data_IF_508310958182
#
_entry.id   IF_508310958182
#
_cell.length_a   1.000
_cell.length_b   1.000
_cell.length_c   1.000
_cell.angle_alpha   90.00
_cell.angle_beta   90.00
_cell.angle_gamma   90.00
#
_symmetry.space_group_name_H-M   'P 1'
#
loop_
_entity.id
_entity.type
_entity.pdbx_description
1 polymer ?
#
# COMPACT_ATOMS: atom_id res chain seq x y z
N UNK A 1 9.41 -4.52 -18.78
CA UNK A 1 9.07 -6.19 -19.72
C UNK A 1 10.16 -7.43 -19.21
N UNK A 2 9.96 -7.63 -17.90
CA UNK A 2 10.01 -9.30 -17.78
C UNK A 2 8.92 -9.84 -16.92
N UNK A 3 8.06 -10.83 -17.63
CA UNK A 3 8.12 -12.41 -18.17
C UNK A 3 8.43 -13.28 -17.10
N UNK A 4 7.57 -13.53 -16.14
CA UNK A 4 7.39 -14.65 -15.50
C UNK A 4 6.62 -15.71 -16.84
N UNK A 5 7.02 -16.14 -17.78
CA UNK A 5 6.98 -17.09 -18.58
C UNK A 5 8.15 -18.10 -19.11
N UNK A 6 8.23 -19.25 -18.40
CA UNK A 6 8.29 -20.54 -19.23
C UNK A 6 8.43 -21.37 -18.16
N UNK A 7 7.17 -22.66 -18.27
CA UNK A 7 7.39 -23.87 -18.75
C UNK A 7 5.95 -24.27 -17.89
N UNK A 8 5.40 -25.14 -19.46
CA UNK A 8 4.80 -25.95 -19.54
C UNK A 8 3.32 -25.79 -18.87
N UNK A 9 2.05 -26.63 -19.48
CA UNK A 9 1.29 -27.21 -21.03
C UNK A 9 0.29 -27.47 -21.24
N UNK A 10 -0.32 -26.88 -22.54
CA UNK A 10 -1.63 -27.37 -23.40
C UNK A 10 -2.54 -28.27 -22.37
N UNK A 11 -3.85 -27.89 -22.47
CA UNK A 11 -5.08 -29.01 -23.40
C UNK A 11 -6.90 -28.16 -23.12
N UNK A 12 -6.82 -27.85 -24.22
CA UNK A 12 -8.04 -28.39 -24.93
C UNK A 12 -9.71 -27.89 -23.64
N UNK A 13 -10.53 -27.53 -24.41
CA UNK A 13 -11.50 -26.46 -25.95
C UNK A 13 -13.00 -26.74 -25.06
N UNK A 14 -13.69 -25.38 -25.77
CA UNK A 14 -14.69 -25.05 -26.21
C UNK A 14 -15.76 -24.20 -24.85
N UNK A 15 -15.79 -23.09 -24.91
CA UNK A 15 -17.61 -22.45 -24.82
C UNK A 15 -18.42 -22.36 -23.76
N UNK A 16 -18.35 -21.42 -23.11
CA UNK A 16 -19.59 -20.80 -22.87
C UNK A 16 -19.65 -19.43 -22.40
N UNK A 17 -20.40 -18.66 -23.49
CA UNK A 17 -20.82 -17.17 -22.90
C UNK A 17 -20.53 -16.19 -22.35
N UNK A 18 -19.86 -15.29 -22.79
CA UNK A 18 -19.35 -13.99 -21.84
C UNK A 18 -20.96 -13.29 -21.62
N UNK A 19 -21.33 -13.49 -20.70
CA UNK A 19 -22.26 -12.35 -19.97
C UNK A 19 -21.79 -11.29 -19.40
N UNK A 20 -22.17 -10.10 -20.52
CA UNK A 20 -21.83 -8.86 -20.39
C UNK A 20 -22.73 -8.49 -19.15
N UNK A 21 -21.54 -8.48 -18.13
CA UNK A 21 -21.80 -7.62 -16.81
C UNK A 21 -21.81 -6.57 -17.90
N UNK A 22 -23.00 -5.42 -17.15
CA UNK A 22 -23.47 -4.41 -17.37
C UNK A 22 -22.45 -3.19 -16.52
N UNK A 23 -21.28 -2.76 -17.20
CA UNK A 23 -20.61 -1.81 -16.52
C UNK A 23 -21.43 -0.61 -16.17
N UNK A 24 -22.02 -0.23 -15.11
CA UNK A 24 -23.03 0.68 -14.58
C UNK A 24 -22.01 1.90 -14.59
N UNK A 25 -22.54 3.13 -15.24
CA UNK A 25 -21.84 4.31 -15.31
C UNK A 25 -20.96 4.70 -14.19
N UNK A 26 -19.88 4.92 -14.36
CA UNK A 26 -19.16 5.66 -13.22
C UNK A 26 -18.89 6.76 -12.99
N UNK A 27 -19.91 6.92 -12.12
CA UNK A 27 -20.06 8.49 -11.40
C UNK A 27 -18.38 8.64 -11.20
N UNK A 28 -18.08 9.47 -11.42
CA UNK A 28 -16.54 10.03 -11.10
C UNK A 28 -16.67 10.49 -9.75
N UNK A 29 -16.56 9.81 -9.08
CA UNK A 29 -16.51 9.76 -7.38
C UNK A 29 -14.75 10.78 -7.08
N UNK A 30 -14.78 11.68 -6.67
CA UNK A 30 -13.27 12.44 -6.51
C UNK A 30 -12.85 11.17 -5.22
N UNK A 31 -11.38 11.50 -4.96
CA UNK A 31 -10.64 10.94 -4.52
C UNK A 31 -11.02 10.55 -2.75
N UNK A 32 -10.65 9.75 -2.26
CA UNK A 32 -11.02 8.85 -1.10
C UNK A 32 -11.65 10.24 -0.19
N UNK A 33 -12.74 10.04 0.35
CA UNK A 33 -12.98 11.27 1.60
C UNK A 33 -11.68 11.54 2.61
N UNK A 34 -11.00 12.32 3.08
CA UNK A 34 -10.34 12.36 4.22
C UNK A 34 -10.59 13.62 4.94
N UNK A 35 -10.60 13.64 6.50
CA UNK A 35 -10.70 14.38 7.16
C UNK A 35 -9.10 15.52 6.86
N UNK A 36 -9.85 16.85 7.06
CA UNK A 36 -8.66 18.03 7.05
C UNK A 36 -8.89 18.22 8.51
N UNK A 37 -7.06 17.43 8.79
CA UNK A 37 -6.81 17.63 10.49
C UNK A 37 -6.06 18.01 10.79
N UNK A 38 -5.75 19.04 11.40
CA UNK A 38 -4.40 19.54 12.34
C UNK A 38 -3.61 18.25 12.69
N UNK A 39 -2.10 18.34 13.33
CA UNK A 39 -1.50 17.59 13.62
C UNK A 39 -1.82 16.80 14.94
N UNK A 40 -2.49 17.43 16.19
CA UNK A 40 -2.50 16.82 17.43
C UNK A 40 -4.45 16.20 17.07
N UNK A 41 -5.04 15.84 15.96
CA UNK A 41 -6.22 15.13 15.67
C UNK A 41 -6.44 14.49 14.86
N UNK A 42 -4.77 14.09 14.32
CA UNK A 42 -3.97 12.94 13.28
C UNK A 42 -4.86 11.51 13.79
N UNK A 43 -4.91 10.59 13.51
CA UNK A 43 -4.93 9.25 14.05
C UNK A 43 -3.27 8.28 14.63
N UNK A 44 -2.67 8.84 14.40
CA UNK A 44 -0.62 8.91 14.71
C UNK A 44 0.08 10.15 14.91
N UNK A 45 1.24 9.20 15.71
CA UNK A 45 1.94 10.54 16.21
C UNK A 45 3.10 10.27 15.54
N UNK A 46 4.52 11.16 16.03
CA UNK A 46 5.73 10.80 15.81
C UNK A 46 6.57 9.74 16.97
N UNK A 47 6.94 9.03 16.80
CA UNK A 47 7.52 7.81 17.35
C UNK A 47 6.88 6.81 17.32
N UNK A 48 5.72 6.78 16.43
CA UNK A 48 4.90 5.38 15.80
C UNK A 48 5.81 4.62 15.55
N UNK A 49 6.10 2.92 16.07
CA UNK A 49 6.76 1.91 15.11
C UNK A 49 5.75 0.73 15.07
N UNK A 50 5.62 -0.12 13.62
CA UNK A 50 4.56 -0.76 13.74
C UNK A 50 5.35 -2.38 12.84
N UNK A 51 5.36 -3.22 13.40
CA UNK A 51 5.78 -4.66 12.81
C UNK A 51 4.91 -5.50 12.34
N UNK A 52 5.20 -6.33 11.10
CA UNK A 52 4.36 -7.26 10.17
C UNK A 52 5.19 -8.21 9.90
N UNK A 53 4.19 -9.21 10.25
CA UNK A 53 4.65 -10.89 9.91
C UNK A 53 4.11 -10.54 8.56
N UNK A 54 5.56 -11.33 7.52
CA UNK A 54 4.74 -11.67 5.93
C UNK A 54 4.55 -13.13 6.16
N UNK A 55 3.63 -13.76 5.38
CA UNK A 55 3.39 -14.81 5.22
C UNK A 55 2.67 -15.61 3.51
N UNK A 56 3.81 -16.57 3.34
CA UNK A 56 2.82 -16.85 2.27
C UNK A 56 2.47 -18.47 1.83
N UNK A 57 1.60 -18.80 1.66
CA UNK A 57 0.46 -19.30 1.42
C UNK A 57 0.03 -20.09 -0.28
N UNK A 58 0.59 -21.68 -0.40
CA UNK A 58 0.36 -22.25 -1.72
C UNK A 58 0.98 -23.57 -1.63
N UNK A 59 -0.60 -24.21 -1.49
CA UNK A 59 -0.55 -25.69 -1.56
C UNK A 59 -0.48 -26.11 -0.21
N UNK A 60 0.82 -27.25 -0.13
CA UNK A 60 1.57 -27.20 0.96
C UNK A 60 2.53 -26.45 1.64
N UNK A 61 2.89 -25.35 1.25
CA UNK A 61 4.04 -24.32 1.74
C UNK A 61 2.48 -23.19 2.25
N UNK A 62 2.70 -23.37 3.82
CA UNK A 62 2.19 -21.93 4.74
C UNK A 62 3.43 -21.66 6.20
N UNK A 63 3.40 -20.74 5.21
CA UNK A 63 4.75 -20.32 5.89
C UNK A 63 4.93 -18.96 6.30
N UNK A 64 5.67 -18.17 7.47
CA UNK A 64 5.98 -17.14 8.14
C UNK A 64 7.23 -16.51 6.58
N UNK A 65 6.99 -15.92 5.80
CA UNK A 65 8.58 -15.74 4.81
C UNK A 65 9.15 -14.71 5.17
N UNK A 66 8.88 -13.61 5.93
CA UNK A 66 9.54 -12.18 6.29
C UNK A 66 9.01 -11.85 7.21
N UNK A 67 9.46 -10.23 7.48
CA UNK A 67 8.67 -8.86 8.23
C UNK A 67 8.83 -8.12 7.55
N UNK A 68 8.12 -6.92 8.06
CA UNK A 68 8.79 -5.49 7.59
C UNK A 68 8.33 -4.29 9.01
N UNK A 69 8.73 -3.71 8.90
CA UNK A 69 9.11 -2.49 9.71
C UNK A 69 8.43 -1.35 9.46
N UNK A 70 7.60 -0.25 9.97
CA UNK A 70 7.36 1.12 9.93
C UNK A 70 7.60 1.83 10.94
N UNK A 71 8.41 3.21 10.66
CA UNK A 71 8.79 3.65 11.60
C UNK A 71 8.03 5.43 11.22
N UNK A 72 7.74 5.91 12.18
CA UNK A 72 7.56 7.39 11.69
C UNK A 72 8.05 8.28 12.83
N UNK A 73 8.81 9.18 12.02
CA UNK A 73 9.94 10.30 12.61
C UNK A 73 9.64 11.77 12.61
N UNK A 74 9.72 12.78 13.28
CA UNK A 74 9.28 13.66 12.80
C UNK A 74 10.64 14.23 12.54
N UNK A 75 10.74 15.28 11.03
CA UNK A 75 11.78 15.82 10.63
C UNK A 75 11.41 16.69 10.26
N UNK A 76 12.67 17.88 10.09
CA UNK A 76 12.53 19.10 9.64
C UNK A 76 13.04 18.56 7.76
N UNK A 77 12.06 19.32 6.63
CA UNK A 77 12.32 18.91 5.74
C UNK A 77 11.99 20.47 4.69
N UNK A 78 13.64 20.87 4.10
CA UNK A 78 14.06 22.24 3.28
C UNK A 78 13.13 23.39 4.56
N UNK A 79 13.77 23.10 5.83
CA UNK A 79 13.10 24.21 6.74
C UNK A 79 11.43 24.31 7.01
N UNK A 80 10.54 23.32 6.53
CA UNK A 80 9.32 23.16 7.03
C UNK A 80 9.20 21.97 7.73
N UNK A 81 8.36 21.87 8.94
CA UNK A 81 8.16 20.71 9.62
C UNK A 81 7.27 19.01 8.54
N UNK A 82 7.52 18.33 9.01
CA UNK A 82 7.64 17.25 8.38
C UNK A 82 7.42 15.84 9.05
N UNK A 83 6.65 14.73 8.70
CA UNK A 83 6.98 13.58 8.92
C UNK A 83 8.29 12.80 7.86
N UNK A 84 8.56 11.99 8.88
CA UNK A 84 9.43 11.00 7.92
C UNK A 84 8.94 9.49 8.08
N UNK A 85 8.31 8.87 7.17
CA UNK A 85 8.12 7.52 7.59
C UNK A 85 9.00 6.49 6.67
N UNK A 86 9.64 5.68 7.45
CA UNK A 86 10.75 4.13 7.06
C UNK A 86 9.70 3.20 6.76
N UNK A 87 10.36 2.26 5.77
CA UNK A 87 9.37 1.29 6.12
C UNK A 87 10.34 0.09 5.08
N UNK A 88 10.96 -1.01 6.08
CA UNK A 88 12.03 -1.48 5.34
C UNK A 88 11.31 -3.20 6.13
N UNK A 89 11.76 -3.98 4.55
CA UNK A 89 11.18 -5.23 4.20
C UNK A 89 12.24 -6.30 4.20
N UNK A 90 12.02 -7.37 4.99
CA UNK A 90 12.95 -8.44 4.63
C UNK A 90 12.43 -10.11 4.62
N UNK A 91 12.92 -10.87 4.18
CA UNK A 91 12.75 -11.86 4.02
C UNK A 91 13.66 -12.49 4.81
N UNK A 92 13.38 -13.60 5.97
CA UNK A 92 13.83 -14.34 6.89
C UNK A 92 15.47 -14.97 5.99
N UNK A 93 16.40 -15.30 7.12
CA UNK A 93 17.42 -15.97 6.57
C UNK A 93 17.36 -17.31 5.89
N UNK A 94 16.26 -18.44 6.87
CA UNK A 94 15.83 -19.72 5.98
C UNK A 94 15.42 -19.21 4.51
N UNK A 95 14.86 -18.42 4.05
CA UNK A 95 13.62 -18.08 2.83
C UNK A 95 14.72 -16.96 1.93
N UNK A 96 16.09 -16.48 2.15
CA UNK A 96 17.28 -15.82 1.83
C UNK A 96 17.53 -16.55 0.68
N UNK A 97 17.81 -17.68 1.23
CA UNK A 97 18.79 -19.02 0.16
C UNK A 97 17.64 -19.55 -0.83
N UNK A 98 16.52 -18.95 -0.86
CA UNK A 98 15.36 -19.82 -2.28
C UNK A 98 15.53 -17.89 -2.73
N UNK A 99 14.52 -17.63 -2.18
CA UNK A 99 14.39 -15.66 -2.56
C UNK A 99 14.36 -15.00 -1.60
N UNK A 100 15.62 -14.33 -1.94
CA UNK A 100 15.95 -12.49 -0.93
C UNK A 100 15.31 -11.68 -1.55
N UNK A 101 14.50 -10.96 -0.32
CA UNK A 101 13.88 -9.90 -0.60
C UNK A 101 14.14 -8.66 0.31
N UNK A 102 14.70 -7.32 -0.19
CA UNK A 102 15.05 -6.64 0.92
C UNK A 102 14.61 -4.79 0.03
N UNK A 103 13.66 -4.49 1.05
CA UNK A 103 12.95 -3.23 0.77
C UNK A 103 13.16 -2.17 1.49
N UNK A 104 13.78 -0.88 1.27
CA UNK A 104 13.84 -0.03 1.87
C UNK A 104 12.91 1.26 1.36
N UNK A 105 12.06 1.76 1.53
CA UNK A 105 11.15 2.69 1.45
C UNK A 105 11.13 3.88 2.42
N UNK A 106 11.21 4.83 2.44
CA UNK A 106 11.24 6.30 3.04
C UNK A 106 10.33 7.50 1.88
N UNK A 107 9.73 7.97 2.97
CA UNK A 107 8.94 8.93 2.50
C UNK A 107 8.70 10.26 3.64
N UNK A 108 8.64 11.60 2.82
CA UNK A 108 8.65 12.57 3.39
C UNK A 108 7.42 13.10 3.28
N UNK A 109 6.61 13.46 4.47
CA UNK A 109 4.87 13.91 4.20
C UNK A 109 4.80 15.17 5.20
N UNK A 110 3.57 16.19 4.69
CA UNK A 110 3.76 17.29 5.27
C UNK A 110 2.87 16.96 6.64
N UNK A 111 2.85 17.05 7.81
CA UNK A 111 2.19 17.00 8.74
C UNK A 111 0.43 17.79 9.11
N UNK A 112 0.89 18.73 8.22
CA UNK A 112 -0.67 19.21 7.79
C UNK A 112 -1.24 18.71 6.39
N UNK A 113 -2.25 17.93 6.02
CA UNK A 113 -2.70 17.18 4.65
C UNK A 113 -1.81 16.33 4.01
N UNK A 114 -1.10 16.01 5.06
CA UNK A 114 -0.21 14.51 4.60
C UNK A 114 0.43 14.61 2.93
N UNK A 115 0.33 15.81 2.68
CA UNK A 115 0.96 15.56 1.27
C UNK A 115 2.53 15.24 0.94
N UNK A 116 3.21 14.16 0.19
CA UNK A 116 4.31 13.88 -0.53
C UNK A 116 5.21 14.71 -0.61
N UNK A 117 6.04 15.20 -0.54
CA UNK A 117 7.37 16.02 -0.29
C UNK A 117 8.51 15.18 -1.32
N UNK A 118 8.96 14.45 -0.60
CA UNK A 118 9.67 13.21 -1.10
C UNK A 118 9.83 11.82 -0.87
N UNK A 119 9.91 10.95 -1.94
CA UNK A 119 10.05 9.51 -1.77
C UNK A 119 11.59 8.76 -2.06
N UNK A 120 11.66 8.08 -1.62
CA UNK A 120 12.89 7.29 -2.12
C UNK A 120 12.74 5.74 -1.70
N UNK A 121 13.05 5.10 -2.66
CA UNK A 121 12.83 3.14 -2.98
C UNK A 121 14.55 2.62 -3.37
N UNK A 122 14.38 1.91 -2.58
CA UNK A 122 15.57 0.95 -2.57
C UNK A 122 15.43 -0.30 -2.53
N UNK A 123 15.39 -1.62 -3.94
CA UNK A 123 14.92 -2.71 -3.95
C UNK A 123 15.58 -3.43 -4.48
N UNK A 124 15.59 -4.60 -3.78
CA UNK A 124 16.89 -5.91 -3.85
C UNK A 124 15.76 -7.18 -4.07
N UNK A 125 15.41 -8.13 -4.77
CA UNK A 125 14.52 -9.01 -4.94
C UNK A 125 14.98 -10.26 -5.81
N UNK A 126 15.87 -10.86 -5.20
CA UNK A 126 16.75 -11.98 -5.94
C UNK A 126 17.68 -11.04 -6.76
N UNK A 127 17.73 -11.04 -8.25
CA UNK A 127 18.64 -10.50 -8.97
C UNK A 127 17.71 -9.36 -9.53
N UNK A 128 16.62 -8.79 -9.70
CA UNK A 128 16.00 -7.45 -9.53
C UNK A 128 16.41 -6.21 -8.29
N UNK A 129 16.69 -5.33 -9.07
CA UNK A 129 17.35 -3.91 -8.73
C UNK A 129 16.57 -3.02 -8.75
N UNK A 130 15.99 -2.21 -7.81
CA UNK A 130 15.62 -0.92 -8.32
C UNK A 130 15.65 0.31 -7.26
N UNK A 131 15.88 1.54 -7.97
CA UNK A 131 15.97 2.78 -6.79
C UNK A 131 15.00 3.47 -7.30
N UNK A 132 14.34 4.38 -7.09
CA UNK A 132 13.79 5.14 -7.28
C UNK A 132 13.50 6.61 -6.11
N UNK A 133 13.85 8.21 -7.04
CA UNK A 133 13.88 9.00 -6.31
C UNK A 133 12.71 9.82 -6.33
N UNK A 134 11.53 10.27 -5.91
CA UNK A 134 10.56 11.53 -6.28
C UNK A 134 11.00 12.40 -5.41
N UNK A 135 10.50 13.73 -6.25
CA UNK A 135 10.23 15.03 -5.41
C UNK A 135 9.10 15.74 -6.16
N UNK A 136 7.95 15.91 -4.84
CA UNK A 136 6.88 16.35 -5.34
C UNK A 136 6.86 17.42 -5.04
N UNK A 137 6.46 18.38 -6.34
CA UNK A 137 6.79 20.24 -6.49
C UNK A 137 4.99 19.97 -6.56
N UNK A 138 4.32 20.92 -5.77
CA UNK A 138 3.23 21.14 -5.91
C UNK A 138 2.71 22.33 -5.89
N UNK A 139 3.89 23.17 -6.46
CA UNK A 139 4.20 24.56 -6.92
C UNK A 139 4.60 25.01 -7.75
N UNK A 140 5.05 24.25 -8.79
CA UNK A 140 5.67 24.02 -9.73
C UNK A 140 4.78 25.22 -10.98
N UNK A 141 5.55 26.12 -11.82
CA UNK A 141 5.11 27.20 -12.09
C UNK A 141 4.10 26.62 -13.34
N UNK A 142 4.44 25.45 -14.15
CA UNK A 142 3.45 25.04 -15.33
C UNK A 142 2.38 23.58 -14.50
N UNK A 143 1.93 23.55 -13.37
CA UNK A 143 1.52 23.08 -12.38
C UNK A 143 2.32 22.16 -11.74
N UNK A 144 1.57 21.15 -10.74
CA UNK A 144 1.77 20.32 -9.88
C UNK A 144 2.96 18.83 -10.81
N UNK A 145 3.83 19.01 -10.38
CA UNK A 145 4.77 17.53 -10.92
C UNK A 145 5.57 16.96 -9.84
N UNK A 146 5.88 15.61 -10.33
CA UNK A 146 6.67 14.40 -9.35
C UNK A 146 7.77 14.35 -10.69
N UNK A 147 9.24 15.00 -10.60
CA UNK A 147 10.23 14.79 -10.79
C UNK A 147 11.04 13.52 -10.38
N UNK A 148 11.48 12.33 -11.02
CA UNK A 148 11.25 10.94 -10.80
C UNK A 148 12.35 10.96 -11.21
N UNK A 149 13.99 10.41 -10.43
CA UNK A 149 15.06 9.65 -11.23
C UNK A 149 14.75 8.08 -10.55
N UNK A 150 14.66 6.89 -11.69
CA UNK A 150 14.42 5.81 -11.52
C UNK A 150 15.88 5.36 -12.33
N UNK A 151 15.88 4.15 -11.15
CA UNK A 151 16.59 3.08 -11.77
C UNK A 151 16.03 1.30 -11.58
N UNK A 152 16.53 0.78 -12.82
CA UNK A 152 16.33 -0.87 -12.46
C UNK A 152 17.29 -1.52 -13.36
N UNK A 153 17.48 -3.09 -12.62
CA UNK A 153 18.73 -3.80 -13.32
C UNK A 153 18.08 -3.80 -15.08
N UNK A 154 16.54 -3.80 -15.17
CA UNK A 154 16.13 -4.28 -16.08
C UNK A 154 16.35 -2.97 -17.15
N UNK A 155 16.27 -1.88 -17.12
CA UNK A 155 15.74 -1.03 -17.85
C UNK A 155 16.99 0.30 -17.54
N UNK A 156 17.81 0.29 -16.74
CA UNK A 156 18.68 1.21 -16.14
C UNK A 156 18.46 2.43 -15.76
N UNK A 157 19.34 3.99 -15.73
CA UNK A 157 18.90 4.85 -15.12
C UNK A 157 18.02 5.90 -15.77
N UNK A 158 17.33 6.24 -15.66
CA UNK A 158 16.21 7.66 -16.27
C UNK A 158 15.87 8.39 -15.39
N UNK A 159 15.90 9.62 -16.02
CA UNK A 159 15.25 10.66 -15.10
C UNK A 159 13.85 10.96 -16.03
N UNK A 160 12.66 11.76 -15.29
CA UNK A 160 11.63 11.84 -16.54
C UNK A 160 10.26 12.86 -14.88
N UNK A 161 9.34 13.47 -15.93
CA UNK A 161 8.33 13.99 -15.17
C UNK A 161 6.94 13.63 -15.17
N UNK A 162 6.45 13.22 -13.98
CA UNK A 162 5.50 12.43 -13.82
C UNK A 162 4.04 13.61 -13.30
N UNK A 163 3.00 12.99 -13.70
CA UNK A 163 2.04 13.54 -13.18
C UNK A 163 1.47 13.46 -12.04
N UNK A 164 1.16 14.63 -11.47
CA UNK A 164 0.99 15.07 -9.78
C UNK A 164 -0.39 15.38 -9.50
N UNK A 165 -1.29 14.72 -9.26
CA UNK A 165 -2.85 14.71 -9.22
C UNK A 165 -2.75 15.14 -7.64
N UNK A 166 -3.95 15.77 -6.97
CA UNK A 166 -4.45 16.33 -5.52
C UNK A 166 -4.37 14.87 -4.97
N UNK A 167 -4.32 13.38 -5.68
CA UNK A 167 -4.58 12.25 -5.09
C UNK A 167 -3.30 11.01 -5.04
N UNK A 168 -2.46 11.84 -5.82
CA UNK A 168 -1.20 11.16 -5.91
C UNK A 168 -0.15 11.36 -4.40
N UNK A 169 -0.29 9.78 -4.27
CA UNK A 169 0.91 9.55 -3.18
C UNK A 169 2.07 8.56 -3.30
N UNK A 170 2.69 8.70 -2.40
CA UNK A 170 3.70 7.85 -2.29
C UNK A 170 2.59 6.47 -1.58
N UNK A 171 3.77 5.03 -1.57
CA UNK A 171 2.58 4.02 -0.52
C UNK A 171 2.47 4.59 0.58
N UNK A 172 3.98 4.80 1.27
CA UNK A 172 3.94 5.06 3.47
C UNK A 172 3.12 6.43 2.84
N UNK A 173 2.99 7.29 2.30
CA UNK A 173 1.93 8.48 2.63
C UNK A 173 0.57 7.91 2.29
N UNK A 174 0.05 7.17 1.07
CA UNK A 174 -1.03 6.87 1.40
C UNK A 174 -1.27 5.86 2.89
N UNK A 175 -0.66 5.16 2.84
CA UNK A 175 -0.83 4.25 4.40
C UNK A 175 -1.25 5.19 5.14
N UNK A 176 -0.59 6.32 5.71
CA UNK A 176 -1.13 6.75 6.64
C UNK A 176 -2.39 8.07 6.35
N UNK A 177 -1.96 8.91 5.20
CA UNK A 177 -3.72 9.16 4.70
C UNK A 177 -4.61 8.63 5.00
N UNK A 178 -4.87 6.55 4.74
CA UNK A 178 -6.00 6.49 4.72
C UNK A 178 -6.21 6.14 6.69
N UNK A 179 -5.36 6.12 7.25
CA UNK A 179 -5.96 6.36 8.94
C UNK A 179 -6.42 7.29 9.48
N UNK A 180 -6.88 8.50 7.83
CA UNK A 180 -7.71 9.91 8.33
C UNK A 180 -8.76 9.96 7.40
N UNK A 181 -9.31 8.78 7.04
CA UNK A 181 -10.56 8.81 6.24
C UNK A 181 -11.90 9.05 6.73
N UNK A 182 -12.74 10.27 6.35
CA UNK A 182 -14.08 10.37 6.85
C UNK A 182 -15.06 9.26 6.62
N UNK A 183 -15.04 8.44 7.71
CA UNK A 183 -16.12 7.33 7.45
C UNK A 183 -17.46 7.58 6.96
N UNK A 184 -17.74 8.77 7.47
CA UNK A 184 -19.10 9.27 7.60
C UNK A 184 -19.70 9.76 5.94
N UNK A 185 -18.56 9.50 4.94
CA UNK A 185 -18.70 10.37 3.92
C UNK A 185 -18.62 8.82 3.13
N UNK A 186 -17.24 8.18 3.38
CA UNK A 186 -16.92 7.12 2.92
C UNK A 186 -17.74 5.86 2.93
N UNK A 187 -19.16 5.78 1.53
CA UNK A 187 -20.03 4.66 1.18
C UNK A 187 -19.34 3.45 0.83
N UNK A 188 -19.87 2.55 1.67
CA UNK A 188 -19.82 1.01 1.07
C UNK A 188 -19.80 0.67 0.08
N UNK A 189 -19.15 0.04 -0.92
CA UNK A 189 -19.40 -0.50 -2.31
C UNK A 189 -18.89 0.44 -3.50
N UNK A 190 -18.63 2.07 -2.82
CA UNK A 190 -18.17 2.86 -3.76
C UNK A 190 -16.77 2.69 -3.79
N UNK A 191 -16.15 3.11 -5.09
CA UNK A 191 -15.01 3.10 -6.04
C UNK A 191 -14.62 4.77 -5.59
N UNK A 192 -13.52 4.85 -5.06
CA UNK A 192 -13.00 5.87 -4.83
C UNK A 192 -11.46 5.31 -5.37
N UNK A 193 -10.89 6.69 -6.73
CA UNK A 193 -9.80 6.50 -7.55
C UNK A 193 -8.54 7.48 -6.63
N UNK A 194 -7.41 6.52 -6.02
CA UNK A 194 -6.08 7.12 -5.84
C UNK A 194 -5.12 6.90 -6.45
N UNK A 195 -3.71 7.40 -6.88
CA UNK A 195 -2.94 7.23 -7.59
C UNK A 195 -1.73 7.12 -7.00
N UNK A 196 -0.78 5.77 -7.07
CA UNK A 196 0.61 6.44 -6.72
C UNK A 196 1.60 6.32 -7.72
N UNK A 197 3.02 6.89 -7.66
CA UNK A 197 3.91 6.62 -8.76
C UNK A 197 4.93 5.33 -7.89
N UNK A 198 5.15 4.79 -8.54
CA UNK A 198 5.88 3.40 -9.01
C UNK A 198 6.91 3.23 -10.34
N UNK A 199 8.37 3.09 -9.95
CA UNK A 199 9.33 3.51 -11.21
C UNK A 199 9.29 4.37 -12.24
N UNK A 200 8.54 4.51 -13.35
CA UNK A 200 8.44 5.07 -14.86
C UNK A 200 6.99 5.61 -14.44
N UNK A 201 6.12 5.29 -13.85
CA UNK A 201 4.65 5.74 -14.16
C UNK A 201 3.93 5.91 -12.67
N UNK A 202 2.33 6.61 -12.77
CA UNK A 202 1.46 6.95 -12.03
C UNK A 202 0.68 5.80 -12.45
N UNK A 203 0.13 4.84 -11.12
CA UNK A 203 -0.97 3.56 -11.34
C UNK A 203 -2.06 4.09 -10.39
N UNK A 204 -3.41 4.38 -11.27
CA UNK A 204 -4.48 4.13 -10.50
C UNK A 204 -4.78 2.75 -9.93
N UNK A 205 -5.39 2.92 -8.75
CA UNK A 205 -5.99 1.65 -7.43
C UNK A 205 -7.14 2.72 -7.37
N UNK A 206 -8.72 2.05 -7.46
CA UNK A 206 -9.48 1.98 -6.29
C UNK A 206 -9.38 1.86 -5.52
N UNK A 207 -9.85 2.35 -4.18
CA UNK A 207 -10.09 2.24 -2.93
C UNK A 207 -11.92 2.12 -2.08
N UNK A 208 -12.12 0.86 -2.06
CA UNK A 208 -13.54 0.53 -1.74
C UNK A 208 -13.74 0.14 -0.31
N UNK A 209 -14.83 0.55 0.67
CA UNK A 209 -14.77 -0.33 1.79
C UNK A 209 -16.19 -0.83 1.58
N UNK A 210 -15.93 -2.25 2.08
CA UNK A 210 -16.54 -3.17 2.40
C UNK A 210 -17.75 -3.34 3.32
N UNK A 211 -17.76 -2.92 4.38
CA UNK A 211 -17.89 -2.50 5.63
C UNK A 211 -17.25 -3.01 6.55
N UNK A 212 -17.93 -2.97 7.74
CA UNK A 212 -17.00 -3.48 9.23
C UNK A 212 -17.65 -4.97 9.40
N UNK A 213 -16.39 -5.90 9.94
CA UNK A 213 -16.16 -7.13 10.49
C UNK A 213 -15.27 -7.44 11.56
N UNK A 214 -15.56 -8.61 12.06
CA UNK A 214 -14.94 -9.17 13.03
C UNK A 214 -13.45 -9.92 12.28
N UNK A 215 -12.22 -9.92 12.85
CA UNK A 215 -11.61 -10.44 12.09
C UNK A 215 -10.42 -11.20 13.02
N UNK A 216 -10.42 -12.43 12.53
CA UNK A 216 -9.38 -13.17 13.82
C UNK A 216 -7.94 -13.12 12.55
N UNK A 217 -7.11 -12.40 13.81
CA UNK A 217 -5.55 -12.80 13.39
C UNK A 217 -4.51 -12.85 13.63
N UNK A 218 -3.72 -14.02 13.12
CA UNK A 218 -2.95 -15.15 13.81
C UNK A 218 -1.99 -14.51 15.07
N UNK A 219 -1.99 -14.55 15.82
CA UNK A 219 -0.85 -14.23 16.83
C UNK A 219 -1.38 -12.77 17.67
N UNK A 220 -2.59 -12.27 17.03
CA UNK A 220 -3.39 -10.75 17.65
C UNK A 220 -4.17 -11.47 18.28
N UNK A 221 -4.85 -12.23 17.98
CA UNK A 221 -6.55 -11.97 18.23
C UNK A 221 -7.55 -11.67 17.61
N UNK A 222 -8.61 -11.32 17.97
CA UNK A 222 -9.75 -11.27 17.26
C UNK A 222 -10.15 -9.57 17.16
N UNK A 223 -10.15 -9.15 16.04
CA UNK A 223 -10.06 -7.83 16.00
C UNK A 223 -11.33 -7.07 15.05
N UNK A 224 -11.99 -6.00 15.73
CA UNK A 224 -12.90 -5.13 14.77
C UNK A 224 -12.12 -4.45 14.02
N UNK A 225 -13.01 -4.51 12.72
CA UNK A 225 -12.47 -3.86 11.74
C UNK A 225 -12.97 -3.48 10.68
N UNK A 226 -12.41 -2.99 10.01
CA UNK A 226 -12.99 -2.32 8.52
C UNK A 226 -12.34 -2.89 7.56
N UNK A 227 -12.93 -3.66 6.78
CA UNK A 227 -12.44 -4.06 5.48
C UNK A 227 -12.87 -3.43 3.82
N UNK A 228 -11.23 -3.09 3.53
CA UNK A 228 -11.41 -2.36 2.40
C UNK A 228 -10.28 -3.38 1.16
N UNK A 229 -11.06 -3.05 -0.33
CA UNK A 229 -10.15 -3.74 -1.31
C UNK A 229 -9.73 -2.91 -2.08
N UNK A 230 -8.54 -2.70 -2.66
CA UNK A 230 -7.17 -1.81 -3.27
C UNK A 230 -7.73 -2.99 -4.24
N UNK A 231 -7.97 -1.85 -5.92
CA UNK A 231 -7.77 -2.75 -7.10
C UNK A 231 -6.96 -1.81 -8.18
N UNK A 232 -5.73 -2.51 -8.84
CA UNK A 232 -5.09 -1.52 -9.68
C UNK A 232 -6.25 -1.45 -10.63
N UNK A 233 -5.94 -0.18 -11.72
CA UNK A 233 -6.73 -0.17 -12.97
C UNK A 233 -5.72 -0.55 -14.18
N UNK A 234 -5.89 -2.16 -14.63
CA UNK A 234 -5.01 -2.57 -15.67
C UNK A 234 -3.42 -2.27 -15.99
N UNK A 235 -2.78 -2.79 -15.56
CA UNK A 235 -1.84 -3.36 -16.84
C UNK A 235 -2.07 -4.93 -16.44
N UNK A 236 -1.14 -5.59 -17.75
CA UNK A 236 -1.57 -7.26 -17.43
C UNK A 236 -1.07 -7.94 -16.54
N UNK A 237 -0.83 -7.28 -14.98
CA UNK A 237 -0.32 -8.28 -14.38
C UNK A 237 -1.10 -9.22 -13.27
N UNK A 238 -2.55 -8.56 -12.98
CA UNK A 238 -3.18 -9.24 -11.95
C UNK A 238 -4.76 -9.22 -12.86
N UNK A 239 -5.24 -10.60 -13.08
CA UNK A 239 -6.42 -10.96 -13.27
C UNK A 239 -7.36 -11.13 -12.56
N UNK A 240 -7.42 -10.43 -11.36
CA UNK A 240 -8.28 -11.14 -9.96
C UNK A 240 -9.28 -10.27 -10.09
N UNK A 241 -10.37 -10.36 -9.50
CA UNK A 241 -11.37 -9.47 -9.22
C UNK A 241 -11.31 -8.33 -8.08
N UNK A 242 -10.34 -8.59 -7.05
CA UNK A 242 -9.86 -7.86 -5.96
C UNK A 242 -8.63 -8.24 -6.06
N UNK A 243 -7.52 -7.30 -6.04
CA UNK A 243 -5.99 -7.52 -5.45
C UNK A 243 -5.29 -7.51 -4.50
N UNK A 244 -5.69 -6.70 -3.46
CA UNK A 244 -5.37 -6.05 -2.33
C UNK A 244 -6.91 -6.19 -1.28
N UNK A 245 -6.96 -6.74 -0.41
CA UNK A 245 -7.78 -6.94 0.76
C UNK A 245 -7.12 -6.20 2.44
N UNK A 246 -7.56 -5.51 2.85
CA UNK A 246 -6.36 -5.05 3.87
C UNK A 246 -7.77 -4.41 5.17
N UNK A 247 -7.65 -4.92 5.78
CA UNK A 247 -7.72 -4.89 7.01
C UNK A 247 -7.64 -3.63 8.40
N UNK A 248 -8.54 -3.04 8.38
CA UNK A 248 -8.44 -1.96 9.24
C UNK A 248 -8.85 -1.80 10.44
N UNK A 249 -8.37 -1.47 11.86
CA UNK A 249 -8.71 -1.42 13.07
C UNK A 249 -10.17 -0.27 13.05
N UNK A 250 -11.09 -0.90 13.58
CA UNK A 250 -12.28 0.16 13.97
C UNK A 250 -12.23 1.00 15.12
N UNK A 251 -11.05 1.64 15.26
CA UNK A 251 -10.68 2.32 16.64
C UNK A 251 -10.09 3.67 16.17
N UNK A 252 -9.66 4.54 16.86
CA UNK A 252 -8.91 5.65 16.43
C UNK A 252 -7.52 6.21 16.16
N UNK A 253 -6.92 4.65 16.11
CA UNK A 253 -5.95 4.59 15.28
C UNK A 253 -5.70 4.02 14.07
N UNK A 254 -6.91 3.81 13.17
CA UNK A 254 -7.37 3.23 12.18
C UNK A 254 -5.72 2.38 11.52
N UNK A 255 -5.20 1.75 12.46
CA UNK A 255 -4.33 0.41 12.05
C UNK A 255 -4.28 -0.52 11.14
N UNK A 256 -4.01 -0.59 10.25
CA UNK A 256 -4.29 -1.82 9.33
C UNK A 256 -3.49 -2.78 10.10
N UNK A 257 -4.06 -3.79 10.03
CA UNK A 257 -3.70 -5.15 10.78
C UNK A 257 -3.86 -6.48 10.18
N UNK A 258 -4.27 -6.29 9.12
CA UNK A 258 -4.21 -7.68 8.18
C UNK A 258 -4.33 -7.33 6.74
N UNK A 259 -3.23 -7.49 5.67
CA UNK A 259 -3.12 -7.48 3.80
C UNK A 259 -3.58 -8.86 3.91
N UNK A 260 -3.82 -9.12 3.05
CA UNK A 260 -4.02 -10.30 2.09
C UNK A 260 -4.52 -10.24 0.25
N UNK A 261 -2.80 -10.38 -0.45
CA UNK A 261 -3.07 -10.24 -2.31
C UNK A 261 -2.78 -11.30 -2.36
N UNK A 262 -3.62 -12.30 -3.65
CA UNK A 262 -3.75 -13.05 -4.10
C UNK A 262 -2.73 -12.97 -4.64
N UNK A 263 -1.92 -13.88 -5.31
CA UNK A 263 -0.27 -13.11 -6.55
C UNK A 263 -0.82 -14.91 -7.28
N UNK A 264 -0.18 -14.66 -8.81
CA UNK A 264 -0.30 -15.65 -9.50
C UNK A 264 -0.02 -17.57 -8.94
N UNK A 265 0.46 -17.40 -7.85
CA UNK A 265 0.87 -18.89 -7.39
C UNK A 265 0.57 -18.33 -5.18
N UNK A 266 -0.34 -18.60 -5.56
CA UNK A 266 -0.81 -18.45 -3.81
C UNK A 266 -1.31 -17.25 -3.44
N UNK A 267 -0.99 -17.03 -2.23
CA UNK A 267 -1.49 -15.78 -1.67
C UNK A 267 -0.17 -15.39 -0.63
N UNK A 268 -0.24 -13.46 -0.72
CA UNK A 268 0.92 -13.53 0.15
C UNK A 268 -0.27 -12.56 0.88
N UNK A 269 0.53 -12.43 2.44
CA UNK A 269 -0.18 -11.64 3.81
C UNK A 269 0.94 -11.48 4.39
N UNK A 270 0.49 -9.59 4.60
CA UNK A 270 0.81 -9.13 6.13
C UNK A 270 0.07 -9.13 7.28
N UNK A 271 0.64 -9.54 8.26
CA UNK A 271 0.00 -9.56 9.68
C UNK A 271 0.32 -8.62 10.76
N UNK A 272 -0.30 -7.55 11.36
CA UNK A 272 0.42 -7.07 12.25
C UNK A 272 1.17 -7.87 13.54
N UNK A 273 2.25 -7.87 14.00
CA UNK A 273 3.27 -8.47 15.01
C UNK A 273 3.01 -7.85 16.29
N UNK A 274 3.54 -6.54 16.11
CA UNK A 274 3.82 -5.92 17.66
C UNK A 274 3.57 -4.07 16.82
N UNK A 275 3.34 -3.24 18.22
CA UNK A 275 3.51 -1.80 17.42
C UNK A 275 3.77 -0.98 18.70
N UNK A 276 4.36 0.34 19.05
CA UNK A 276 4.83 0.53 20.12
C UNK A 276 4.27 2.28 19.71
N UNK A 277 4.68 2.96 20.65
CA UNK A 277 4.19 4.87 20.11
C UNK A 277 3.12 5.13 19.53
N UNK A 278 1.91 4.50 19.30
CA UNK A 278 0.59 4.39 19.13
C UNK A 278 0.16 5.71 19.69
N UNK A 279 -0.53 6.93 19.11
CA UNK A 279 -1.20 7.73 19.81
C UNK A 279 -2.58 7.68 20.61
N UNK A 280 -3.22 6.63 20.40
CA UNK A 280 -4.30 6.38 20.95
C UNK A 280 -4.33 4.84 21.34
N UNK A 281 -5.14 4.38 22.42
CA UNK A 281 -5.10 2.99 23.18
C UNK A 281 -5.66 2.10 22.20
N UNK A 282 -5.30 0.72 21.44
CA UNK A 282 -5.62 -0.36 20.91
C UNK A 282 -6.86 -0.63 20.82
N UNK A 283 -8.25 0.14 20.75
CA UNK A 283 -9.51 -0.42 21.45
C UNK A 283 -10.08 -1.56 20.92
N UNK A 284 -9.78 -1.78 19.23
CA UNK A 284 -10.43 -3.13 18.72
C UNK A 284 -10.40 -4.48 18.58
N UNK A 285 -9.18 -4.53 19.59
CA UNK A 285 -9.12 -5.78 20.39
C UNK A 285 -10.16 -6.17 20.97
N UNK A 286 -10.59 -6.98 20.57
CA UNK A 286 -12.04 -8.08 21.26
C UNK A 286 -11.54 -9.13 22.48
N UNK A 287 -11.97 -8.58 23.66
CA UNK A 287 -11.82 -8.89 25.30
C UNK A 287 -12.32 -10.96 24.80
N UNK A 288 -10.73 -11.84 25.36
CA UNK A 288 -11.10 -13.04 25.43
C UNK A 288 -12.32 -13.24 26.63
#
# INVERSE_FOLDING_TARGET
>A
MMRLISILLFCLLWTVCPAQEKDSAEEKTGCIPVMSLSEEDLAFGAGEHLRFTMHYEWGIIDSDVGWATVDLDPVSFNGQEAFRCSVYGSTTRLYDLFFKVREDFRSWFTRDGLRPLKFSRDTHEGRYEARNIYSYDWNAPEGPVIHADVYSSSSGQRSLDLPLDSCTYDLPALFFLARNMDLDKVQPGVRYPMTFAIDDDVYNVHFMLHGRELKKVKGLGTVSTLRFSAKLLAGNVFTGENDLTIWISDDENRLPVLFEAPILVGTASGRLESWSGLKHPFSSLESR
#
